data_IF_660453605486
#
_entry.id   IF_660453605486
#
_cell.length_a   1.000
_cell.length_b   1.000
_cell.length_c   1.000
_cell.angle_alpha   90.00
_cell.angle_beta   90.00
_cell.angle_gamma   90.00
#
_symmetry.space_group_name_H-M   'P 1'
#
loop_
_entity.id
_entity.type
_entity.pdbx_description
1 polymer ?
#
# COMPACT_ATOMS: atom_id res chain seq x y z
N UNK A 1 -44.04 -13.07 -8.06
CA UNK A 1 -43.98 -12.46 -8.72
C UNK A 1 -42.51 -11.85 -8.15
N UNK A 2 -40.81 -12.82 -8.64
CA UNK A 2 -39.76 -12.70 -7.96
C UNK A 2 -39.25 -11.52 -9.16
N UNK A 3 -39.37 -9.92 -8.52
CA UNK A 3 -38.32 -8.77 -8.99
C UNK A 3 -37.19 -9.30 -9.06
N UNK A 4 -36.93 -9.01 -10.27
CA UNK A 4 -35.50 -9.84 -11.14
C UNK A 4 -34.63 -8.43 -10.76
N UNK A 5 -34.31 -8.45 -9.71
CA UNK A 5 -33.19 -7.49 -8.98
C UNK A 5 -32.52 -7.19 -10.62
N UNK A 6 -32.77 -6.17 -11.04
CA UNK A 6 -32.04 -5.64 -12.15
C UNK A 6 -30.51 -5.43 -12.34
N UNK A 7 -30.27 -6.64 -13.53
CA UNK A 7 -28.37 -7.03 -14.07
C UNK A 7 -28.67 -4.96 -14.51
N UNK A 8 -28.33 -4.03 -13.36
CA UNK A 8 -27.98 -3.29 -14.53
C UNK A 8 -26.58 -3.00 -14.56
N UNK A 9 -25.90 -3.10 -16.10
CA UNK A 9 -24.81 -3.38 -16.21
C UNK A 9 -23.60 -2.61 -15.63
N UNK A 10 -22.68 -2.74 -15.05
CA UNK A 10 -21.82 -2.26 -14.65
C UNK A 10 -21.61 -1.34 -15.09
N UNK A 11 -22.40 -0.20 -14.78
CA UNK A 11 -21.62 1.47 -15.21
C UNK A 11 -20.19 1.60 -15.04
N UNK A 12 -19.64 2.55 -16.15
CA UNK A 12 -18.45 1.60 -16.37
C UNK A 12 -17.73 2.28 -15.41
N UNK A 13 -16.89 1.14 -14.29
CA UNK A 13 -16.37 1.56 -13.29
C UNK A 13 -15.18 2.38 -13.07
N UNK A 14 -15.13 3.19 -14.97
CA UNK A 14 -14.30 4.51 -14.69
C UNK A 14 -15.46 5.80 -14.52
N UNK A 15 -16.42 5.64 -14.72
CA UNK A 15 -17.22 6.09 -14.48
C UNK A 15 -18.24 6.78 -13.47
N UNK A 16 -18.02 5.60 -12.44
CA UNK A 16 -18.44 5.67 -11.10
C UNK A 16 -17.12 6.05 -10.55
N UNK A 17 -16.06 5.86 -10.86
CA UNK A 17 -14.50 6.25 -9.88
C UNK A 17 -14.65 7.85 -10.23
N UNK A 18 -14.90 8.80 -11.31
CA UNK A 18 -14.90 9.76 -11.92
C UNK A 18 -15.87 10.16 -11.14
N UNK A 19 -17.02 10.09 -11.16
CA UNK A 19 -17.90 10.75 -10.09
C UNK A 19 -17.76 10.75 -8.68
N UNK A 20 -16.89 9.66 -7.87
CA UNK A 20 -16.78 9.69 -6.64
C UNK A 20 -15.37 10.50 -6.62
N UNK A 21 -14.35 10.97 -7.65
CA UNK A 21 -13.35 12.01 -7.75
C UNK A 21 -14.12 13.48 -7.11
N UNK A 22 -15.26 13.59 -8.09
CA UNK A 22 -15.93 14.80 -7.56
C UNK A 22 -16.55 15.13 -6.55
N UNK A 23 -17.20 13.79 -5.79
CA UNK A 23 -17.65 14.47 -4.68
C UNK A 23 -16.40 13.90 -3.22
N UNK A 24 -15.65 14.08 -3.76
CA UNK A 24 -14.22 13.71 -2.73
C UNK A 24 -14.35 14.56 -1.72
N UNK A 25 -13.99 15.86 -1.59
CA UNK A 25 -14.70 16.88 -0.89
C UNK A 25 -15.79 16.80 -0.02
N UNK A 26 -16.92 16.45 -0.53
CA UNK A 26 -18.19 15.97 0.36
C UNK A 26 -17.89 14.68 1.03
N UNK A 27 -16.93 13.54 0.30
CA UNK A 27 -16.61 12.78 1.39
C UNK A 27 -15.71 12.93 2.24
N UNK A 28 -14.59 13.86 2.08
CA UNK A 28 -14.06 14.17 3.15
C UNK A 28 -14.58 14.76 4.27
N UNK A 29 -15.27 15.69 3.86
CA UNK A 29 -16.58 16.13 5.26
C UNK A 29 -17.06 15.13 5.94
N UNK A 30 -17.73 14.33 5.15
CA UNK A 30 -18.26 13.17 6.04
C UNK A 30 -17.16 12.70 6.53
N UNK A 31 -16.28 11.75 6.46
CA UNK A 31 -15.11 11.91 7.42
C UNK A 31 -14.66 12.54 8.62
N UNK A 32 -14.74 13.58 8.34
CA UNK A 32 -14.91 14.40 9.50
C UNK A 32 -15.74 14.64 10.51
N UNK A 33 -17.00 14.49 9.81
CA UNK A 33 -17.90 14.17 10.89
C UNK A 33 -18.23 12.68 11.32
N UNK A 34 -17.29 11.33 11.22
CA UNK A 34 -16.93 10.23 11.79
C UNK A 34 -18.14 9.38 11.49
N UNK A 35 -18.72 9.71 10.19
CA UNK A 35 -19.44 8.73 9.33
C UNK A 35 -18.89 7.68 8.60
N UNK A 36 -19.37 7.03 8.88
CA UNK A 36 -18.89 5.05 8.23
C UNK A 36 -19.01 5.33 6.90
N UNK A 37 -17.82 4.24 6.15
CA UNK A 37 -18.16 4.15 4.65
C UNK A 37 -19.54 3.72 4.24
N UNK A 38 -20.53 2.82 4.92
CA UNK A 38 -21.45 2.01 4.91
C UNK A 38 -22.92 3.54 4.65
N UNK A 39 -22.84 4.53 6.12
CA UNK A 39 -23.42 5.62 5.90
C UNK A 39 -23.24 6.41 4.40
N UNK A 40 -22.10 6.75 4.12
CA UNK A 40 -21.31 7.44 3.42
C UNK A 40 -22.19 6.97 1.67
N UNK A 41 -21.77 5.46 1.78
CA UNK A 41 -22.11 5.18 0.52
C UNK A 41 -23.87 5.36 0.24
N UNK A 42 -24.59 5.00 1.45
CA UNK A 42 -26.03 4.92 1.58
C UNK A 42 -26.18 6.60 1.00
N UNK A 43 -25.74 7.63 1.78
CA UNK A 43 -26.28 9.33 1.08
C UNK A 43 -26.11 9.07 -0.20
N UNK A 44 -24.51 8.50 -0.98
CA UNK A 44 -24.62 8.60 -2.39
C UNK A 44 -25.44 7.80 -2.81
N UNK A 45 -25.97 6.81 -2.67
CA UNK A 45 -26.90 5.67 -3.09
C UNK A 45 -28.23 7.08 -3.22
N UNK A 46 -28.35 7.55 -2.77
CA UNK A 46 -29.86 8.65 -2.70
C UNK A 46 -29.76 9.74 -3.11
N UNK A 47 -28.52 9.76 -3.47
CA UNK A 47 -27.54 10.91 -5.09
C UNK A 47 -28.35 10.12 -6.09
N UNK A 48 -28.52 9.06 -6.11
CA UNK A 48 -28.55 8.05 -7.43
C UNK A 48 -27.56 7.36 -7.71
N UNK A 49 -26.03 7.66 -6.99
CA UNK A 49 -24.84 6.37 -7.43
C UNK A 49 -25.22 5.52 -6.31
N UNK A 50 -25.31 4.04 -6.60
CA UNK A 50 -25.50 3.16 -6.21
C UNK A 50 -24.00 2.57 -6.71
N UNK A 51 -23.04 2.34 -5.29
CA UNK A 51 -21.95 2.15 -5.08
C UNK A 51 -21.66 1.25 -4.05
N UNK A 52 -21.03 -0.31 -3.79
CA UNK A 52 -21.10 -1.21 -2.77
C UNK A 52 -19.92 -0.73 -1.55
N UNK A 53 -20.17 -0.44 -0.19
CA UNK A 53 -19.30 0.11 0.50
C UNK A 53 -18.11 -0.13 0.56
N UNK A 54 -17.34 -1.31 -0.20
CA UNK A 54 -16.47 -1.94 -0.55
C UNK A 54 -15.60 -1.49 -1.37
N UNK A 55 -16.31 -1.01 -2.34
CA UNK A 55 -15.97 0.06 -3.65
C UNK A 55 -15.34 1.00 -3.63
N UNK A 56 -16.85 1.91 -2.89
CA UNK A 56 -16.19 2.86 -2.66
C UNK A 56 -15.12 3.10 -1.59
N UNK A 57 -14.70 2.22 -0.37
CA UNK A 57 -13.27 2.12 -0.14
C UNK A 57 -12.07 1.83 -0.20
N UNK A 58 -12.29 1.15 -1.74
CA UNK A 58 -11.37 1.11 -2.76
C UNK A 58 -11.02 2.64 -3.24
N UNK A 59 -11.77 2.94 -3.75
CA UNK A 59 -11.83 4.17 -4.51
C UNK A 59 -11.44 5.27 -3.95
N UNK A 60 -11.88 5.61 -2.66
CA UNK A 60 -11.02 6.45 -1.61
C UNK A 60 -9.68 6.37 -1.49
N UNK A 61 -9.36 4.93 -1.62
CA UNK A 61 -7.86 4.31 -1.14
C UNK A 61 -6.90 4.69 -1.99
N UNK A 62 -7.35 4.58 -3.30
CA UNK A 62 -6.97 4.80 -4.47
C UNK A 62 -6.73 6.41 -5.08
N UNK A 63 -7.75 7.24 -4.78
CA UNK A 63 -7.41 8.70 -4.66
C UNK A 63 -6.69 9.35 -3.74
N UNK A 64 -6.54 8.52 -2.19
CA UNK A 64 -5.49 9.32 -1.66
C UNK A 64 -3.95 8.85 -1.47
N UNK A 65 -3.90 7.51 -2.47
CA UNK A 65 -2.41 7.48 -3.04
C UNK A 65 -2.34 8.65 -3.96
N UNK A 66 -3.44 8.62 -5.21
CA UNK A 66 -2.97 9.74 -5.88
C UNK A 66 -2.94 11.12 -5.82
N UNK A 67 -3.28 11.55 -4.89
CA UNK A 67 -3.01 12.78 -3.92
C UNK A 67 -2.07 13.15 -3.47
N UNK A 68 -1.15 11.89 -2.46
CA UNK A 68 0.11 11.79 -2.25
C UNK A 68 1.13 11.62 -3.09
N UNK A 69 0.77 10.86 -4.16
CA UNK A 69 1.36 11.28 -5.23
C UNK A 69 2.30 12.32 -5.88
N UNK A 70 1.23 13.25 -6.16
CA UNK A 70 1.24 14.28 -7.06
C UNK A 70 1.49 15.50 -5.99
N UNK A 71 1.11 15.22 -4.19
CA UNK A 71 1.79 16.16 -3.40
C UNK A 71 3.47 16.13 -3.21
N UNK A 72 3.69 14.55 -3.59
CA UNK A 72 5.20 13.81 -3.49
C UNK A 72 6.22 14.30 -4.81
N UNK A 73 5.17 15.21 -5.71
CA UNK A 73 5.58 15.41 -6.96
C UNK A 73 5.57 17.12 -7.04
N UNK A 74 5.48 18.10 -5.70
CA UNK A 74 4.87 19.57 -5.79
C UNK A 74 3.63 19.84 -5.89
N UNK A 75 2.67 19.00 -6.22
CA UNK A 75 1.60 19.68 -6.25
C UNK A 75 0.58 19.23 -5.28
N UNK A 76 0.44 20.03 -4.21
CA UNK A 76 -0.14 20.01 -2.99
C UNK A 76 -1.77 20.09 -3.29
N UNK A 77 -2.40 20.62 -4.00
CA UNK A 77 -4.08 20.93 -4.35
C UNK A 77 -3.82 20.59 -5.86
N UNK A 78 -3.88 19.08 -5.96
CA UNK A 78 -4.00 18.40 -7.41
C UNK A 78 -5.78 18.38 -7.86
N UNK A 79 -6.26 18.45 -9.00
CA UNK A 79 -7.21 19.35 -9.37
C UNK A 79 -7.75 17.57 -9.95
N UNK A 80 -9.12 17.40 -10.07
CA UNK A 80 -9.81 16.24 -10.40
C UNK A 80 -9.59 15.73 -11.34
N UNK A 81 -8.88 16.49 -12.24
CA UNK A 81 -8.33 16.07 -13.60
C UNK A 81 -6.74 15.48 -13.51
N UNK A 82 -6.29 16.03 -12.53
CA UNK A 82 -4.77 15.68 -12.23
C UNK A 82 -4.51 14.05 -11.05
N UNK A 83 -6.00 14.28 -10.49
CA UNK A 83 -5.81 12.89 -9.58
C UNK A 83 -6.57 11.65 -10.55
N UNK A 84 -7.52 11.79 -11.48
CA UNK A 84 -8.08 11.15 -12.35
C UNK A 84 -6.69 10.37 -13.49
N UNK A 85 -5.93 11.21 -14.28
CA UNK A 85 -5.00 11.15 -14.76
C UNK A 85 -3.82 10.09 -13.98
N UNK A 86 -3.55 10.51 -12.53
CA UNK A 86 -2.37 10.20 -11.89
C UNK A 86 -3.01 8.20 -11.15
N UNK A 87 -4.23 8.36 -11.28
CA UNK A 87 -5.16 6.66 -11.05
C UNK A 87 -4.93 6.09 -12.12
N UNK A 88 -5.19 6.55 -13.28
CA UNK A 88 -5.17 5.94 -14.68
C UNK A 88 -3.59 5.79 -15.36
N UNK A 89 -2.23 6.41 -14.97
CA UNK A 89 -1.22 6.16 -15.19
C UNK A 89 -0.99 5.09 -14.81
N UNK A 90 -0.39 4.10 -15.92
CA UNK A 90 0.00 3.15 -16.17
C UNK A 90 1.27 3.17 -15.64
N UNK A 91 2.13 2.26 -14.89
CA UNK A 91 3.02 2.00 -14.14
C UNK A 91 4.06 2.09 -15.30
N UNK A 92 4.45 3.21 -15.19
CA UNK A 92 5.90 3.66 -15.92
C UNK A 92 6.88 2.94 -14.78
N UNK A 93 7.40 1.91 -15.91
CA UNK A 93 8.40 1.10 -15.19
C UNK A 93 9.48 2.08 -14.76
N UNK A 94 10.08 1.67 -13.16
CA UNK A 94 10.70 2.62 -12.57
C UNK A 94 10.67 4.24 -11.94
N UNK A 95 9.75 3.93 -10.57
CA UNK A 95 10.56 4.65 -9.71
C UNK A 95 11.20 3.70 -8.95
N UNK A 96 12.19 3.78 -8.88
CA UNK A 96 13.27 3.04 -7.80
C UNK A 96 12.66 3.21 -6.57
N UNK A 97 12.07 2.26 -5.86
CA UNK A 97 11.87 2.37 -4.32
C UNK A 97 13.71 2.77 -3.41
N UNK A 98 13.19 3.97 -3.07
CA UNK A 98 14.97 4.35 -2.64
C UNK A 98 14.85 2.81 -1.64
N UNK A 99 16.01 2.44 -1.68
CA UNK A 99 16.94 1.50 -1.20
C UNK A 99 16.87 1.42 0.02
N UNK A 100 16.59 0.60 0.86
CA UNK A 100 16.84 0.86 2.63
C UNK A 100 18.25 1.22 2.64
N UNK A 101 17.98 2.04 3.46
CA UNK A 101 19.75 2.77 4.09
C UNK A 101 20.22 1.71 4.37
N UNK A 102 21.66 1.19 3.91
CA UNK A 102 22.15 0.15 4.85
C UNK A 102 22.71 0.48 6.13
N UNK A 103 22.37 -0.56 6.73
CA UNK A 103 22.76 -0.19 8.49
C UNK A 103 24.03 0.89 7.99
N UNK A 104 24.16 1.77 8.85
CA UNK A 104 25.35 2.07 9.27
C UNK A 104 26.45 1.14 9.51
N UNK A 105 27.82 1.38 9.64
CA UNK A 105 28.75 0.48 10.06
C UNK A 105 29.00 0.55 11.40
N UNK A 106 27.98 0.24 12.18
CA UNK A 106 28.60 0.03 13.06
C UNK A 106 30.27 -0.39 13.43
N UNK A 107 30.87 0.79 14.13
CA UNK A 107 32.51 -0.27 14.29
C UNK A 107 31.70 -0.98 15.69
N UNK A 108 32.00 -2.52 15.69
CA UNK A 108 32.46 -3.14 16.68
C UNK A 108 33.78 -3.34 17.12
N UNK A 109 34.61 -2.82 18.40
CA UNK A 109 35.74 -3.45 18.90
C UNK A 109 35.46 -4.98 19.62
N UNK A 110 36.10 -5.70 18.66
CA UNK A 110 35.78 -6.97 19.32
C UNK A 110 37.52 -7.14 19.38
N UNK A 111 38.42 -7.06 20.60
CA UNK A 111 39.59 -7.75 20.97
C UNK A 111 39.39 -9.35 21.19
N UNK A 112 39.61 -9.99 20.23
CA UNK A 112 39.44 -11.40 20.69
C UNK A 112 39.93 -12.45 19.76
N UNK A 113 41.29 -12.39 20.27
CA UNK A 113 41.87 -13.75 19.21
C UNK A 113 41.77 -14.21 18.16
N UNK A 114 42.61 -14.74 17.25
CA UNK A 114 42.62 -16.27 16.52
C UNK A 114 42.79 -17.31 16.89
N UNK A 115 42.01 -18.49 16.05
CA UNK A 115 42.00 -19.78 16.36
C UNK A 115 40.99 -21.14 16.69
N UNK A 116 39.91 -21.64 15.71
CA UNK A 116 39.88 -22.60 16.02
C UNK A 116 39.23 -23.41 14.10
N UNK A 117 39.98 -23.79 13.88
CA UNK A 117 39.96 -24.32 12.71
C UNK A 117 39.51 -25.75 13.34
N UNK A 118 38.14 -25.66 12.77
CA UNK A 118 37.48 -26.99 12.88
C UNK A 118 38.15 -28.63 12.02
N UNK A 119 38.65 -29.77 12.58
CA UNK A 119 39.57 -30.62 11.57
C UNK A 119 39.85 -31.65 12.29
N UNK A 120 38.14 -32.77 12.47
CA UNK A 120 38.63 -34.18 12.39
C UNK A 120 38.84 -35.10 13.41
N UNK A 121 38.88 -36.37 13.80
CA UNK A 121 39.11 -37.12 14.28
C UNK A 121 40.61 -38.09 14.87
N UNK A 122 40.77 -38.91 15.08
CA UNK A 122 40.55 -40.43 15.56
C UNK A 122 41.11 -40.79 17.01
N UNK A 123 41.22 -42.13 16.69
CA UNK A 123 41.46 -42.43 18.11
C UNK A 123 42.95 -43.27 18.43
N UNK A 124 43.07 -43.78 19.36
CA UNK A 124 43.78 -44.85 19.91
C UNK A 124 45.11 -44.88 20.17
N UNK A 125 45.94 -45.34 21.47
CA UNK A 125 47.08 -45.95 22.45
C UNK A 125 48.28 -45.19 22.35
N UNK A 126 49.40 -45.51 23.21
CA UNK A 126 49.07 -46.01 24.46
C UNK A 126 50.31 -45.93 25.05
N UNK A 127 50.63 -45.68 26.14
CA UNK A 127 52.24 -45.69 27.22
C UNK A 127 53.54 -45.91 26.39
N UNK A 128 54.54 -44.94 27.16
CA UNK A 128 55.25 -45.82 28.08
C UNK A 128 57.10 -45.17 27.82
N UNK A 129 57.19 -44.05 28.89
CA UNK A 129 58.38 -44.19 29.34
C UNK A 129 60.12 -44.13 29.20
N UNK A 130 60.52 -43.50 30.32
CA UNK A 130 62.05 -43.95 30.58
C UNK A 130 62.81 -42.94 29.13
N UNK A 131 63.83 -42.11 29.96
CA UNK A 131 64.96 -42.05 30.12
C UNK A 131 65.13 -41.13 31.43
#
# INVERSE_FOLDING_TARGET
>A
MQERLSDTPAKDRRSLLVKVIECRAEIWQFRHRELSVEEIAEILAEEGLHISPRTLSNYIGDIGKAEKALADAGNANPTDAEIRAEIWRKPTKSTPRPKPRSPLPTARPFLGAPGSIISHATTSRKSENQL
#
